data_IF_584479440468
#
_entry.id   IF_584479440468
#
_cell.length_a   1.000
_cell.length_b   1.000
_cell.length_c   1.000
_cell.angle_alpha   90.00
_cell.angle_beta   90.00
_cell.angle_gamma   90.00
#
_symmetry.space_group_name_H-M   'P 1'
#
loop_
_entity.id
_entity.type
_entity.pdbx_description
1 polymer ?
#
# COMPACT_ATOMS: atom_id res chain seq x y z
N UNK A 1 -30.65 20.03 6.64
CA UNK A 1 -30.14 21.33 6.94
C UNK A 1 -31.21 21.69 6.46
N UNK A 2 -32.17 22.18 7.29
CA UNK A 2 -33.11 23.32 6.90
C UNK A 2 -33.55 23.81 8.34
N UNK A 3 -33.41 23.80 9.37
CA UNK A 3 -33.41 24.24 10.43
C UNK A 3 -32.52 25.51 10.60
N UNK A 4 -32.51 26.85 11.67
CA UNK A 4 -32.00 27.86 11.99
C UNK A 4 -30.56 27.55 12.54
N UNK A 5 -29.86 26.39 13.14
CA UNK A 5 -28.98 25.91 13.66
C UNK A 5 -27.78 25.14 12.26
N UNK A 6 -28.95 24.74 11.11
CA UNK A 6 -28.12 23.79 10.50
C UNK A 6 -26.80 23.91 9.89
N UNK A 7 -25.93 25.46 9.45
CA UNK A 7 -25.32 25.87 9.10
C UNK A 7 -24.04 25.78 10.18
N UNK A 8 -24.31 25.71 11.36
CA UNK A 8 -23.46 25.17 12.47
C UNK A 8 -22.95 24.17 12.48
N UNK A 9 -23.84 23.27 12.09
CA UNK A 9 -23.55 21.62 12.53
C UNK A 9 -22.72 21.20 11.31
N UNK A 10 -23.26 21.49 9.97
CA UNK A 10 -22.53 21.38 9.04
C UNK A 10 -20.86 21.62 8.87
N UNK A 11 -20.98 22.89 9.67
CA UNK A 11 -19.68 23.73 9.70
C UNK A 11 -19.20 22.56 10.30
N UNK A 12 -18.98 22.37 11.69
CA UNK A 12 -18.46 20.98 12.34
C UNK A 12 -18.21 19.82 11.55
N UNK A 13 -19.51 19.37 11.28
CA UNK A 13 -19.29 17.95 10.01
C UNK A 13 -18.26 18.38 9.00
N UNK A 14 -18.12 19.28 7.93
CA UNK A 14 -17.17 19.07 7.21
C UNK A 14 -15.65 19.40 7.40
N UNK A 15 -15.76 20.40 8.47
CA UNK A 15 -14.36 20.78 9.08
C UNK A 15 -13.83 19.16 9.81
N UNK A 16 -14.36 18.30 10.50
CA UNK A 16 -14.34 17.44 11.06
C UNK A 16 -13.93 15.67 10.29
N UNK A 17 -14.97 15.92 9.06
CA UNK A 17 -14.89 14.67 7.82
C UNK A 17 -14.11 15.00 6.55
N UNK A 18 -14.14 16.64 6.72
CA UNK A 18 -12.87 16.52 5.01
C UNK A 18 -11.83 16.58 5.53
N UNK A 19 -11.49 17.22 7.15
CA UNK A 19 -10.08 17.61 7.25
C UNK A 19 -9.10 16.14 6.90
N UNK A 20 -8.27 16.19 8.60
CA UNK A 20 -7.42 15.09 8.70
C UNK A 20 -7.95 13.86 8.91
N UNK A 21 -8.65 13.14 8.37
CA UNK A 21 -9.26 11.91 8.60
C UNK A 21 -9.09 11.54 7.01
N UNK A 22 -9.34 12.25 6.44
CA UNK A 22 -9.30 12.19 4.94
C UNK A 22 -8.38 11.86 4.57
N UNK A 23 -7.09 12.40 4.81
CA UNK A 23 -5.60 12.96 4.47
C UNK A 23 -5.17 11.10 4.98
N UNK A 24 -5.29 10.60 6.48
CA UNK A 24 -4.66 9.70 7.27
C UNK A 24 -5.61 8.59 6.19
N UNK A 25 -6.79 8.56 5.69
CA UNK A 25 -7.33 7.47 4.87
C UNK A 25 -6.28 7.16 3.63
N UNK A 26 -6.05 8.37 3.05
CA UNK A 26 -5.63 7.72 1.40
C UNK A 26 -4.09 7.46 2.14
N UNK A 27 -3.70 7.71 3.30
CA UNK A 27 -1.89 7.63 3.46
C UNK A 27 -2.32 5.90 3.22
N UNK A 28 -3.23 5.58 4.41
CA UNK A 28 -3.05 4.32 4.45
C UNK A 28 -3.40 3.11 3.06
N UNK A 29 -4.49 3.85 2.09
CA UNK A 29 -4.63 3.73 1.03
C UNK A 29 -3.62 3.18 0.31
N UNK A 30 -2.66 4.98 0.31
CA UNK A 30 -1.38 4.33 -1.00
C UNK A 30 -0.40 3.57 -0.49
N UNK A 31 0.03 3.65 1.42
CA UNK A 31 0.89 2.36 1.70
C UNK A 31 0.35 0.86 1.42
N UNK A 32 -1.10 0.79 1.40
CA UNK A 32 -1.61 -0.67 1.36
C UNK A 32 -1.40 -0.94 0.02
N UNK A 33 -1.86 -0.28 -1.04
CA UNK A 33 -1.28 -0.76 -2.90
C UNK A 33 -0.04 -0.46 -3.39
N UNK A 34 0.96 0.51 -2.13
CA UNK A 34 2.49 0.47 -2.67
C UNK A 34 2.90 -0.82 -2.22
N UNK A 35 3.14 -1.14 -0.72
CA UNK A 35 3.88 -2.19 -0.37
C UNK A 35 2.88 -3.32 0.14
N UNK A 36 1.70 -3.31 0.79
CA UNK A 36 1.27 -4.73 0.90
C UNK A 36 0.80 -5.23 -0.14
N UNK A 37 0.06 -4.40 -1.69
CA UNK A 37 -0.05 -5.52 -2.94
C UNK A 37 1.57 -5.06 -3.45
N UNK A 38 1.52 -4.37 -3.78
CA UNK A 38 3.25 -4.33 -4.55
C UNK A 38 2.84 -3.54 -5.57
N UNK A 39 3.45 -2.09 -5.76
CA UNK A 39 3.84 -1.78 -7.26
C UNK A 39 4.07 -2.49 -8.56
N UNK A 40 4.53 -3.54 -8.55
CA UNK A 40 4.52 -4.49 -9.68
C UNK A 40 3.65 -5.05 -10.22
N UNK A 41 2.66 -5.69 -9.45
CA UNK A 41 1.59 -6.12 -9.61
C UNK A 41 0.53 -5.24 -9.56
N UNK A 42 0.29 -3.90 -9.49
CA UNK A 42 -0.36 -2.84 -9.32
C UNK A 42 0.12 -2.28 -10.99
N UNK A 43 1.29 -2.51 -11.50
CA UNK A 43 1.44 -2.18 -13.00
C UNK A 43 0.89 -3.09 -13.84
N UNK A 44 1.23 -4.50 -13.69
CA UNK A 44 0.86 -5.48 -14.19
C UNK A 44 -0.25 -5.73 -14.47
N UNK A 45 -1.53 -5.08 -13.35
CA UNK A 45 -2.94 -5.21 -13.31
C UNK A 45 -3.40 -4.04 -14.61
N UNK A 46 -2.63 -2.88 -14.25
CA UNK A 46 -3.01 -1.54 -15.44
C UNK A 46 -2.72 -2.08 -16.14
N UNK A 47 -1.66 -3.11 -16.77
CA UNK A 47 -1.42 -3.41 -18.10
C UNK A 47 -1.92 -4.32 -19.03
N UNK A 48 -3.01 -4.98 -18.04
CA UNK A 48 -4.33 -6.29 -18.44
C UNK A 48 -5.33 -4.94 -18.53
N UNK A 49 -5.62 -3.89 -18.20
CA UNK A 49 -6.92 -3.40 -18.22
C UNK A 49 -6.60 -2.18 -19.31
N UNK A 50 -5.82 -1.33 -19.92
CA UNK A 50 -5.26 -0.44 -20.75
C UNK A 50 -4.22 -1.20 -21.96
N UNK A 51 -4.29 -2.63 -22.11
CA UNK A 51 -3.42 -3.42 -22.99
C UNK A 51 -1.83 -3.48 -22.82
N UNK A 52 -1.50 -4.57 -23.00
CA UNK A 52 -0.09 -5.25 -22.75
C UNK A 52 0.97 -4.09 -23.01
N UNK A 53 0.78 -3.45 -24.12
CA UNK A 53 1.53 -2.56 -24.75
C UNK A 53 1.72 -1.26 -24.04
N UNK A 54 0.83 -0.74 -23.04
CA UNK A 54 0.67 0.35 -22.16
C UNK A 54 1.34 0.23 -21.00
N UNK A 55 2.42 -0.73 -20.71
CA UNK A 55 2.65 -0.81 -19.37
C UNK A 55 3.39 0.90 -18.43
N UNK A 56 2.77 0.91 -17.46
CA UNK A 56 3.50 2.39 -16.82
C UNK A 56 5.03 2.15 -16.80
N UNK A 57 5.69 3.47 -17.18
CA UNK A 57 7.07 3.71 -17.02
C UNK A 57 7.28 3.72 -15.93
N UNK A 58 8.87 3.75 -15.70
CA UNK A 58 9.39 3.32 -14.19
C UNK A 58 9.03 4.76 -13.21
N UNK A 59 9.27 5.40 -14.33
CA UNK A 59 9.00 6.90 -13.52
C UNK A 59 7.72 7.36 -13.04
N UNK A 60 6.53 6.70 -13.67
CA UNK A 60 5.59 6.41 -12.63
C UNK A 60 5.06 5.53 -11.47
N UNK A 61 5.26 4.44 -11.75
CA UNK A 61 6.00 3.84 -10.44
C UNK A 61 6.70 4.50 -9.08
N UNK A 62 8.14 4.92 -9.64
CA UNK A 62 8.43 5.67 -8.56
C UNK A 62 7.70 6.89 -7.79
N UNK A 63 6.82 7.44 -8.79
CA UNK A 63 5.99 8.34 -7.99
C UNK A 63 4.48 8.44 -7.43
N UNK A 64 4.01 7.22 -7.91
CA UNK A 64 2.84 6.55 -6.92
C UNK A 64 4.05 5.74 -5.86
N UNK A 65 4.67 5.04 -5.78
CA UNK A 65 5.46 4.40 -4.58
C UNK A 65 6.42 5.44 -3.65
N UNK A 66 6.57 6.37 -4.11
CA UNK A 66 7.07 7.44 -3.01
C UNK A 66 6.85 8.94 -2.62
N UNK A 67 6.48 9.39 -4.14
CA UNK A 67 6.41 10.77 -4.18
C UNK A 67 4.59 11.03 -3.52
N UNK A 68 3.78 10.07 -3.87
CA UNK A 68 2.60 10.48 -3.64
C UNK A 68 2.37 10.24 -1.61
N UNK A 69 2.83 9.12 -1.31
CA UNK A 69 2.90 9.26 -0.28
C UNK A 69 3.50 9.92 0.74
N UNK A 70 4.82 11.15 0.24
CA UNK A 70 5.73 11.76 0.71
C UNK A 70 5.01 13.18 0.34
N UNK A 71 4.07 13.29 -0.62
CA UNK A 71 2.90 14.67 -0.77
C UNK A 71 2.07 14.42 0.36
N UNK A 72 0.95 13.16 0.61
CA UNK A 72 0.26 13.08 1.70
C UNK A 72 1.09 13.15 3.03
N UNK A 73 1.97 12.79 3.55
CA UNK A 73 2.70 13.08 4.43
C UNK A 73 2.92 14.48 4.99
N UNK A 74 3.44 15.24 4.04
CA UNK A 74 3.82 16.38 3.80
C UNK A 74 2.57 17.40 4.43
N UNK A 75 1.61 17.18 3.42
CA UNK A 75 0.31 17.44 3.55
C UNK A 75 -0.39 17.68 5.33
N UNK A 76 -0.46 16.45 5.34
CA UNK A 76 -0.61 16.07 7.27
C UNK A 76 -0.04 16.95 8.01
N UNK A 77 1.49 16.81 7.91
CA UNK A 77 2.07 17.68 8.82
C UNK A 77 2.07 18.96 8.56
N UNK A 78 1.68 19.71 7.56
CA UNK A 78 1.34 21.04 7.11
C UNK A 78 0.02 21.36 7.68
N UNK A 79 -0.83 20.56 7.68
CA UNK A 79 -1.84 20.69 8.25
C UNK A 79 -2.53 20.25 9.56
N UNK A 80 -1.39 19.69 10.35
CA UNK A 80 -1.31 19.76 11.76
C UNK A 80 -0.84 20.78 12.20
N UNK A 81 0.14 21.41 11.90
CA UNK A 81 1.01 23.08 12.09
C UNK A 81 0.40 23.70 11.90
N UNK A 82 -0.75 24.20 10.71
CA UNK A 82 -1.84 25.06 10.57
C UNK A 82 -2.76 24.61 11.30
N UNK A 83 -3.15 23.94 11.74
CA UNK A 83 -4.31 23.90 12.71
C UNK A 83 -5.22 24.71 13.82
N UNK A 84 -6.21 25.55 12.83
CA UNK A 84 -6.99 26.35 13.88
C UNK A 84 -8.12 25.83 14.40
N UNK A 85 -8.58 26.16 15.36
CA UNK A 85 -10.26 25.62 16.59
C UNK A 85 -11.13 26.06 15.45
N UNK A 86 -11.87 24.80 15.09
CA UNK A 86 -12.96 24.96 14.46
C UNK A 86 -13.99 25.99 14.61
N UNK A 87 -14.33 27.49 14.25
CA UNK A 87 -14.74 28.57 14.83
C UNK A 87 -15.48 29.33 13.55
N UNK A 88 -16.65 29.15 13.52
CA UNK A 88 -17.78 30.05 12.58
C UNK A 88 -17.83 31.37 13.04
N UNK A 89 -17.45 32.09 12.53
CA UNK A 89 -17.59 33.86 12.45
C UNK A 89 -16.96 34.39 13.93
N UNK A 90 -17.85 33.90 15.21
CA UNK A 90 -17.55 34.43 16.41
C UNK A 90 -18.19 33.51 17.17
N UNK A 91 -18.55 32.50 16.86
CA UNK A 91 -19.18 31.10 17.93
C UNK A 91 -17.89 30.39 17.69
N UNK A 92 -17.98 30.77 18.96
CA UNK A 92 -17.08 29.11 19.83
C UNK A 92 -17.89 27.96 20.32
N UNK A 93 -17.15 26.65 19.46
CA UNK A 93 -18.24 25.86 19.63
C UNK A 93 -17.77 25.42 21.01
N UNK A 94 -19.34 24.80 21.67
CA UNK A 94 -18.77 24.23 23.24
C UNK A 94 -18.31 22.96 22.93
N UNK A 95 -17.61 22.36 24.71
CA UNK A 95 -17.06 21.51 23.95
C UNK A 95 -17.41 20.07 23.84
N UNK A 96 -18.84 20.01 24.17
CA UNK A 96 -19.91 19.01 23.90
C UNK A 96 -19.59 18.14 22.61
N UNK A 97 -19.45 19.38 21.93
CA UNK A 97 -20.04 19.86 20.32
C UNK A 97 -18.54 18.97 19.57
N UNK A 98 -17.44 19.88 20.04
CA UNK A 98 -16.18 19.47 19.44
C UNK A 98 -15.96 17.66 19.78
N UNK A 99 -16.58 17.02 21.22
CA UNK A 99 -16.24 15.94 21.33
C UNK A 99 -16.92 14.75 20.80
N UNK A 100 -18.67 15.36 19.96
CA UNK A 100 -18.98 14.56 18.75
C UNK A 100 -18.20 14.77 17.74
N UNK A 101 -17.61 15.76 17.25
CA UNK A 101 -17.02 15.98 16.13
C UNK A 101 -15.67 14.43 15.65
N UNK A 102 -15.08 14.63 17.20
CA UNK A 102 -14.06 13.24 17.05
C UNK A 102 -14.66 12.29 17.19
N UNK A 103 -15.98 12.07 17.99
CA UNK A 103 -16.60 10.58 18.00
C UNK A 103 -16.63 10.34 16.68
N UNK A 104 -17.22 10.91 15.62
CA UNK A 104 -17.44 10.54 14.45
C UNK A 104 -16.26 10.28 13.64
N UNK A 105 -15.33 11.19 13.57
CA UNK A 105 -14.16 11.14 13.13
C UNK A 105 -13.36 9.40 13.52
N UNK A 106 -13.60 8.83 14.93
CA UNK A 106 -13.15 7.79 15.77
C UNK A 106 -13.92 6.45 14.97
N UNK A 107 -14.92 6.79 14.71
CA UNK A 107 -16.10 5.67 14.09
C UNK A 107 -15.58 5.51 12.61
N UNK A 108 -15.08 6.74 12.19
CA UNK A 108 -15.10 6.58 10.25
C UNK A 108 -13.64 5.85 10.45
N UNK A 109 -12.89 6.46 11.26
CA UNK A 109 -11.10 5.52 10.93
C UNK A 109 -11.15 4.39 11.59
N UNK A 110 -12.07 4.08 12.62
CA UNK A 110 -11.78 2.85 13.89
C UNK A 110 -12.70 1.60 12.76
N UNK A 111 -13.45 1.94 12.10
CA UNK A 111 -14.01 0.97 10.99
C UNK A 111 -13.25 0.36 10.00
N UNK A 112 -11.74 0.55 9.31
CA UNK A 112 -11.25 -0.58 8.57
C UNK A 112 -10.21 -1.04 9.62
N UNK A 113 -9.79 -0.57 10.75
CA UNK A 113 -8.65 -1.07 11.46
C UNK A 113 -9.83 -2.69 12.52
N UNK A 114 -11.20 -2.33 12.65
CA UNK A 114 -11.96 -3.30 13.54
C UNK A 114 -12.30 -4.35 12.18
N UNK A 115 -12.34 -3.92 11.20
CA UNK A 115 -12.35 -5.03 9.90
C UNK A 115 -11.18 -6.11 9.95
N UNK A 116 -10.10 -5.53 9.59
CA UNK A 116 -8.81 -5.99 9.55
C UNK A 116 -8.52 -6.82 10.96
N UNK A 117 -8.84 -6.38 12.14
CA UNK A 117 -8.32 -7.20 13.45
C UNK A 117 -9.37 -8.11 13.07
N UNK A 118 -10.85 -7.64 12.85
CA UNK A 118 -11.53 -9.47 12.72
C UNK A 118 -11.26 -10.52 11.89
N UNK A 119 -10.61 -10.16 10.83
CA UNK A 119 -10.03 -11.14 9.95
C UNK A 119 -8.16 -11.35 10.67
N UNK A 120 -8.21 -10.99 11.10
CA UNK A 120 -7.05 -11.18 12.01
C UNK A 120 -7.21 -12.84 12.76
N UNK A 121 -7.93 -12.17 13.79
CA UNK A 121 -8.44 -12.91 14.32
C UNK A 121 -8.94 -14.08 13.72
N UNK A 122 -9.53 -14.26 12.97
CA UNK A 122 -10.16 -15.55 12.17
C UNK A 122 -9.36 -16.84 11.43
N UNK A 123 -8.09 -16.16 10.61
CA UNK A 123 -7.74 -16.59 10.00
C UNK A 123 -5.86 -16.60 9.79
N UNK A 124 -5.42 -15.75 10.81
CA UNK A 124 -4.42 -15.32 11.17
C UNK A 124 -3.48 -14.57 10.43
N UNK A 125 -2.56 -13.66 10.98
CA UNK A 125 -1.66 -12.19 10.29
C UNK A 125 -1.11 -12.90 9.25
N UNK A 126 -0.24 -14.55 9.17
CA UNK A 126 0.28 -15.11 8.08
C UNK A 126 -0.43 -15.15 6.60
N UNK A 127 -1.43 -15.63 6.74
CA UNK A 127 -2.24 -15.82 5.83
C UNK A 127 -3.34 -14.80 5.03
N UNK A 128 -3.10 -13.82 5.98
CA UNK A 128 -4.39 -12.25 5.44
C UNK A 128 -2.83 -11.67 4.68
N UNK A 129 -1.65 -11.59 5.05
CA UNK A 129 -0.42 -10.40 4.28
C UNK A 129 -0.02 -12.09 2.72
N UNK A 130 -0.26 -13.06 2.92
CA UNK A 130 -0.17 -13.74 1.74
C UNK A 130 -1.27 -13.44 0.89
N UNK A 131 -2.72 -13.37 1.36
CA UNK A 131 -4.01 -13.16 0.51
C UNK A 131 -3.72 -12.11 -0.18
N UNK A 132 -3.45 -10.86 0.99
CA UNK A 132 -3.23 -9.16 0.40
C UNK A 132 -2.23 -9.19 -0.71
N UNK A 133 -1.63 -9.95 -1.08
CA UNK A 133 -0.44 -9.70 -2.01
C UNK A 133 -0.79 -10.50 -3.27
N UNK A 134 -2.17 -11.50 -3.29
CA UNK A 134 -2.68 -11.79 -4.15
C UNK A 134 -4.27 -11.12 -5.03
N UNK A 135 -4.31 -11.17 -5.98
CA UNK A 135 -5.75 -10.45 -6.26
C UNK A 135 -6.92 -11.10 -6.05
N UNK A 136 -7.64 -10.86 -5.89
CA UNK A 136 -9.15 -11.58 -5.56
C UNK A 136 -9.15 -12.72 -6.11
N UNK A 137 -9.77 -13.72 -5.94
CA UNK A 137 -10.07 -14.64 -6.69
C UNK A 137 -11.08 -14.58 -8.27
N UNK A 138 -11.83 -13.45 -7.65
CA UNK A 138 -12.97 -13.40 -9.10
C UNK A 138 -12.20 -12.28 -9.98
N UNK A 139 -11.34 -11.80 -9.33
CA UNK A 139 -10.30 -10.14 -10.33
C UNK A 139 -9.66 -11.08 -11.53
N UNK A 140 -10.08 -10.51 -12.46
CA UNK A 140 -9.47 -10.17 -13.93
C UNK A 140 -10.88 -10.05 -14.46
N UNK A 141 -10.15 -10.06 -15.88
CA UNK A 141 -11.11 -9.56 -17.31
C UNK A 141 -12.24 -10.19 -17.23
N UNK A 142 -13.34 -8.87 -17.69
CA UNK A 142 -14.54 -10.17 -17.50
C UNK A 142 -14.60 -10.96 -19.00
N UNK A 143 -14.07 -11.02 -19.81
CA UNK A 143 -13.83 -12.15 -20.54
C UNK A 143 -12.88 -13.19 -20.19
N UNK A 144 -13.66 -14.69 -20.54
CA UNK A 144 -12.56 -15.96 -20.44
C UNK A 144 -11.39 -15.65 -21.10
N UNK A 145 -11.54 -15.78 -22.39
CA UNK A 145 -10.20 -15.48 -23.65
C UNK A 145 -9.03 -14.49 -22.94
N UNK A 146 -9.41 -13.15 -22.07
CA UNK A 146 -8.18 -12.20 -21.58
C UNK A 146 -8.12 -12.76 -19.85
N UNK A 147 -8.92 -13.74 -19.59
CA UNK A 147 -8.48 -14.33 -18.27
C UNK A 147 -7.49 -15.15 -18.65
N UNK A 148 -7.12 -15.92 -19.83
CA UNK A 148 -6.14 -17.25 -20.32
C UNK A 148 -4.55 -16.24 -20.18
N UNK A 149 -5.06 -14.88 -21.02
CA UNK A 149 -3.68 -13.97 -20.81
C UNK A 149 -3.42 -13.83 -19.55
N UNK A 150 -3.78 -13.36 -18.32
CA UNK A 150 -3.94 -13.06 -16.80
C UNK A 150 -3.02 -14.23 -16.33
N UNK A 151 -3.66 -15.42 -16.84
CA UNK A 151 -3.01 -16.52 -15.79
C UNK A 151 -1.33 -16.86 -16.86
N UNK A 152 -1.46 -16.54 -18.12
CA UNK A 152 0.14 -16.59 -18.89
C UNK A 152 1.13 -15.66 -17.93
N UNK A 153 0.56 -14.47 -17.91
CA UNK A 153 1.46 -12.95 -16.77
C UNK A 153 1.56 -13.98 -15.60
N UNK A 154 0.94 -14.19 -14.70
CA UNK A 154 0.96 -15.11 -13.63
C UNK A 154 2.32 -15.87 -13.77
N UNK A 155 2.07 -16.81 -14.64
CA UNK A 155 3.00 -18.02 -15.19
C UNK A 155 4.57 -17.87 -15.37
N UNK A 156 4.50 -16.19 -16.23
CA UNK A 156 5.35 -16.01 -16.63
C UNK A 156 6.30 -15.39 -15.52
N UNK A 157 5.73 -14.88 -14.62
CA UNK A 157 6.20 -13.80 -13.32
C UNK A 157 6.58 -15.03 -12.36
N UNK A 158 6.03 -16.21 -12.27
CA UNK A 158 6.45 -17.64 -11.41
C UNK A 158 7.70 -17.95 -12.22
N UNK A 159 8.25 -18.32 -13.34
CA UNK A 159 8.71 -18.75 -14.28
C UNK A 159 10.15 -17.57 -13.75
N UNK A 160 10.31 -16.80 -14.03
CA UNK A 160 11.33 -15.61 -13.43
C UNK A 160 11.51 -15.76 -12.48
N UNK A 161 10.78 -15.94 -11.48
CA UNK A 161 11.13 -15.50 -9.91
C UNK A 161 12.23 -17.03 -9.71
N UNK A 162 11.56 -18.54 -10.42
CA UNK A 162 12.19 -20.12 -10.12
C UNK A 162 14.12 -19.45 -10.77
N UNK A 163 13.61 -19.20 -12.26
CA UNK A 163 15.08 -19.04 -12.79
C UNK A 163 16.12 -17.49 -11.98
N UNK A 164 15.66 -16.74 -11.06
CA UNK A 164 16.53 -15.63 -10.56
C UNK A 164 16.68 -16.83 -9.54
N UNK A 165 16.11 -17.34 -8.49
CA UNK A 165 16.77 -18.92 -7.35
C UNK A 165 17.23 -19.48 -7.63
N UNK A 166 17.29 -20.22 -9.24
CA UNK A 166 18.33 -20.97 -9.79
C UNK A 166 20.12 -20.29 -10.14
N UNK A 167 20.17 -19.13 -10.53
CA UNK A 167 21.11 -18.37 -10.76
C UNK A 167 21.51 -17.92 -9.48
N UNK A 168 20.80 -17.45 -8.28
CA UNK A 168 21.52 -17.04 -7.60
C UNK A 168 22.20 -18.67 -6.46
N UNK A 169 21.17 -19.57 -6.33
CA UNK A 169 22.18 -20.78 -6.29
C UNK A 169 23.40 -21.06 -6.79
N UNK A 170 23.44 -20.89 -8.16
CA UNK A 170 24.42 -21.68 -8.98
C UNK A 170 25.37 -20.99 -9.02
N UNK A 171 25.46 -19.11 -8.86
CA UNK A 171 26.28 -18.33 -8.09
C UNK A 171 27.12 -18.71 -7.08
N UNK A 172 26.12 -19.20 -6.04
CA UNK A 172 26.93 -19.50 -4.89
C UNK A 172 27.98 -20.83 -4.98
N UNK A 173 27.39 -21.44 -5.22
CA UNK A 173 28.25 -23.04 -5.92
C UNK A 173 29.29 -22.54 -6.21
N UNK A 174 29.19 -21.62 -7.49
CA UNK A 174 30.53 -21.12 -8.23
C UNK A 174 31.84 -20.32 -7.16
N UNK A 175 30.81 -19.80 -6.32
CA UNK A 175 31.85 -19.03 -5.11
C UNK A 175 32.02 -19.63 -4.32
N UNK A 176 32.03 -20.54 -3.60
CA UNK A 176 32.27 -21.98 -3.00
C UNK A 176 33.13 -22.81 -3.32
N UNK A 177 32.95 -23.05 -4.70
CA UNK A 177 34.25 -23.75 -6.02
C UNK A 177 35.74 -22.99 -5.75
N UNK A 178 35.46 -21.40 -6.14
CA UNK A 178 36.23 -20.99 -5.91
C UNK A 178 37.45 -20.62 -5.03
N UNK A 179 36.46 -20.27 -3.92
CA UNK A 179 36.95 -20.46 -1.96
C UNK A 179 38.08 -21.96 -2.10
N UNK A 180 37.37 -22.66 -2.54
CA UNK A 180 37.94 -24.18 -2.28
C UNK A 180 39.50 -24.38 -3.52
N UNK A 181 39.08 -24.06 -4.35
CA UNK A 181 40.30 -23.92 -4.83
C UNK A 181 41.70 -22.48 -4.27
N UNK A 182 41.27 -21.70 -4.16
CA UNK A 182 42.17 -20.71 -2.95
C UNK A 182 42.43 -21.24 -2.05
N UNK A 183 42.22 -21.98 -1.36
CA UNK A 183 42.09 -23.12 -0.12
C UNK A 183 43.43 -24.12 -0.78
N UNK A 184 42.71 -24.97 -1.55
CA UNK A 184 44.02 -25.59 -1.86
C UNK A 184 45.57 -25.11 -2.59
N UNK A 185 45.00 -24.00 -3.38
CA UNK A 185 46.56 -23.51 -3.92
C UNK A 185 47.78 -22.71 -2.39
N UNK A 186 46.76 -22.15 -2.16
CA UNK A 186 47.43 -21.42 -0.50
C UNK A 186 48.07 -22.61 0.31
N UNK A 187 47.26 -23.84 0.42
CA UNK A 187 47.96 -25.30 1.30
C UNK A 187 49.32 -25.60 0.44
N UNK A 188 49.34 -25.56 -0.80
CA UNK A 188 50.09 -25.77 -1.71
C UNK A 188 51.50 -25.12 -1.05
N UNK A 189 51.34 -23.37 -1.11
CA UNK A 189 52.58 -22.49 -1.13
C UNK A 189 52.84 -22.63 0.23
N UNK A 190 52.59 -23.02 1.54
CA UNK A 190 53.13 -22.92 2.68
C UNK A 190 53.61 -24.65 3.23
N UNK A 191 53.76 -25.29 2.00
CA UNK A 191 54.45 -26.62 2.58
C UNK A 191 55.86 -26.72 1.94
N UNK A 192 56.50 -25.63 1.95
CA UNK A 192 58.31 -25.52 1.52
C UNK A 192 58.95 -24.88 3.19
#
# INVERSE_FOLDING_TARGET
MVTRGGLYVLNIVDQYLGGFPWLIIGVIELFCISWVYGMDNFCDDIALMLGEERRPNKFWQICWKYISPLILLFTIVFSSLFYQEVTLDDYTYPPWALALGWMVVIICLGWLPYIFFGEICRRGTWNIIKQARLPHAEWGPAREEHRQLSNRYTSNIHMKNLSMQTLTSIDSIDLNSDLFVKKLSNKSITSF
#
